data_IF_626385484792
#
_entry.id   IF_626385484792
#
_cell.length_a   1.000
_cell.length_b   1.000
_cell.length_c   1.000
_cell.angle_alpha   90.00
_cell.angle_beta   90.00
_cell.angle_gamma   90.00
#
_symmetry.space_group_name_H-M   'P 1'
#
loop_
_entity.id
_entity.type
_entity.pdbx_description
1 polymer ?
#
# COMPACT_ATOMS: atom_id res chain seq x y z
N UNK A 1 23.61 25.89 -46.82
CA UNK A 1 22.16 25.33 -46.31
C UNK A 1 22.51 24.10 -46.25
N UNK A 2 22.07 22.78 -45.52
CA UNK A 2 21.31 22.83 -43.90
C UNK A 2 22.43 22.18 -42.96
N UNK A 3 23.14 22.69 -42.03
CA UNK A 3 23.35 22.26 -40.75
C UNK A 3 21.86 21.98 -39.84
N UNK A 4 20.99 21.53 -39.90
CA UNK A 4 19.77 21.39 -39.24
C UNK A 4 19.23 20.78 -39.53
N UNK A 5 19.57 19.07 -38.55
CA UNK A 5 19.39 18.26 -38.42
C UNK A 5 19.71 17.31 -37.56
N UNK A 6 20.70 17.31 -36.75
CA UNK A 6 21.60 16.37 -35.36
C UNK A 6 20.98 16.66 -34.16
N UNK A 7 20.56 18.30 -33.80
CA UNK A 7 20.53 18.47 -32.73
C UNK A 7 19.23 18.73 -32.00
N UNK A 8 18.02 18.44 -33.16
CA UNK A 8 16.93 18.19 -32.72
C UNK A 8 16.69 16.42 -32.26
N UNK A 9 17.32 15.71 -32.67
CA UNK A 9 17.28 14.00 -32.24
C UNK A 9 17.89 14.19 -30.45
N UNK A 10 18.39 14.64 -30.66
CA UNK A 10 19.07 14.34 -29.43
C UNK A 10 18.42 15.24 -28.24
N UNK A 11 17.60 16.15 -28.57
CA UNK A 11 16.60 16.32 -27.45
C UNK A 11 15.35 15.85 -27.23
N UNK A 12 15.01 15.69 -28.08
CA UNK A 12 13.94 14.18 -28.36
C UNK A 12 14.10 13.20 -27.30
N UNK A 13 15.38 12.23 -27.43
CA UNK A 13 16.23 11.29 -26.32
C UNK A 13 15.84 12.24 -25.18
N UNK A 14 16.50 13.19 -24.81
CA UNK A 14 16.69 13.67 -23.51
C UNK A 14 15.45 14.03 -22.66
N UNK A 15 14.36 14.71 -23.36
CA UNK A 15 12.97 14.76 -22.88
C UNK A 15 12.47 12.99 -22.45
N UNK A 16 12.55 11.98 -23.55
CA UNK A 16 12.27 10.96 -23.17
C UNK A 16 12.78 10.24 -21.93
N UNK A 17 14.32 9.99 -21.56
CA UNK A 17 14.56 10.05 -20.77
C UNK A 17 14.42 10.17 -19.21
N UNK A 18 13.78 11.83 -19.09
CA UNK A 18 13.54 11.90 -18.07
C UNK A 18 11.83 11.67 -17.62
N UNK A 19 10.91 11.24 -18.65
CA UNK A 19 10.11 10.95 -18.48
C UNK A 19 9.63 9.06 -17.54
N UNK A 20 11.08 8.98 -17.63
CA UNK A 20 11.01 7.65 -16.89
C UNK A 20 11.72 7.08 -15.81
N UNK A 21 11.64 8.79 -15.23
CA UNK A 21 12.00 8.52 -13.31
C UNK A 21 10.66 8.95 -13.06
N UNK A 22 9.89 7.63 -12.99
CA UNK A 22 8.65 7.25 -12.29
C UNK A 22 8.91 7.63 -10.60
N UNK A 23 8.54 8.50 -9.93
CA UNK A 23 8.59 8.10 -8.84
C UNK A 23 8.13 7.40 -8.27
N UNK A 24 8.62 6.07 -7.66
CA UNK A 24 8.01 5.51 -6.59
C UNK A 24 7.41 6.50 -5.49
N UNK A 25 6.97 6.79 -5.81
CA UNK A 25 6.16 7.94 -4.39
C UNK A 25 5.97 7.00 -3.32
N UNK A 26 6.98 6.82 -2.55
CA UNK A 26 6.87 6.49 -1.38
C UNK A 26 5.92 6.93 -0.83
N UNK A 27 4.71 6.14 -0.27
CA UNK A 27 2.93 6.58 -0.13
C UNK A 27 3.55 6.98 1.37
N UNK A 28 2.87 7.97 1.82
CA UNK A 28 3.19 8.76 3.35
C UNK A 28 2.91 7.30 4.56
N UNK A 29 3.54 7.50 5.38
CA UNK A 29 3.03 6.74 6.71
C UNK A 29 1.26 6.73 7.29
N UNK A 30 0.82 7.63 6.72
CA UNK A 30 -0.38 7.91 7.04
C UNK A 30 -1.89 7.39 5.91
N UNK A 31 -1.02 7.51 5.15
CA UNK A 31 -1.99 7.35 3.77
C UNK A 31 -1.38 5.60 3.69
N UNK A 32 -0.77 4.84 3.76
CA UNK A 32 -0.72 3.52 4.46
C UNK A 32 -1.63 3.15 5.36
N UNK A 33 -1.51 3.69 6.20
CA UNK A 33 -2.31 3.52 8.05
C UNK A 33 -3.86 3.42 7.20
N UNK A 34 -4.17 4.46 6.33
CA UNK A 34 -5.24 4.55 6.20
C UNK A 34 -5.55 3.86 4.47
N UNK A 35 -4.96 3.18 4.59
CA UNK A 35 -4.96 1.47 3.26
C UNK A 35 -5.43 0.91 4.44
N UNK A 36 -5.07 0.30 5.72
CA UNK A 36 -4.83 -0.50 6.70
C UNK A 36 -6.16 -0.83 7.21
N UNK A 37 -6.76 0.88 6.92
CA UNK A 37 -7.82 0.71 8.03
C UNK A 37 -9.37 0.42 6.89
N UNK A 38 -9.14 1.03 5.68
CA UNK A 38 -9.87 0.30 4.76
C UNK A 38 -9.75 -1.29 4.27
N UNK A 39 -9.05 -1.76 5.03
CA UNK A 39 -8.79 -3.21 4.25
C UNK A 39 -9.34 -4.39 5.89
N UNK A 40 -9.25 -3.59 6.78
CA UNK A 40 -9.87 -3.45 8.11
C UNK A 40 -11.15 -3.37 8.48
N UNK A 41 -12.08 -2.71 7.45
CA UNK A 41 -12.88 -2.49 7.41
C UNK A 41 -14.10 -3.80 5.98
N UNK A 42 -13.11 -3.95 5.17
CA UNK A 42 -13.50 -5.04 4.32
C UNK A 42 -14.03 -6.31 5.11
N UNK A 43 -12.60 -6.56 5.89
CA UNK A 43 -12.74 -7.97 7.03
C UNK A 43 -13.78 -7.66 7.61
N UNK A 44 -14.53 -6.87 8.11
CA UNK A 44 -15.81 -6.42 8.76
C UNK A 44 -16.90 -6.88 7.75
N UNK A 45 -16.51 -6.13 7.04
CA UNK A 45 -17.98 -6.70 5.92
C UNK A 45 -18.52 -7.47 5.30
N UNK A 46 -17.02 -8.30 4.74
CA UNK A 46 -17.13 -9.93 4.62
C UNK A 46 -17.76 -10.33 5.20
N UNK A 47 -17.28 -10.12 6.92
CA UNK A 47 -17.83 -11.17 8.11
C UNK A 47 -18.98 -10.95 8.20
N UNK A 48 -19.69 -10.04 7.95
CA UNK A 48 -21.04 -9.57 8.20
C UNK A 48 -22.14 -10.81 7.33
N UNK A 49 -21.70 -10.57 6.16
CA UNK A 49 -22.39 -11.14 4.93
C UNK A 49 -21.66 -12.49 5.13
N UNK A 50 -21.07 -13.24 5.68
CA UNK A 50 -20.58 -14.44 5.80
C UNK A 50 -19.89 -14.89 5.25
N UNK A 51 -18.76 -13.54 4.51
CA UNK A 51 -17.98 -14.10 3.06
C UNK A 51 -16.56 -14.96 4.06
N UNK A 52 -16.68 -15.93 4.29
CA UNK A 52 -15.18 -16.31 4.27
C UNK A 52 -13.93 -16.03 3.73
N UNK A 53 -14.37 -16.24 2.45
CA UNK A 53 -13.24 -15.97 1.48
C UNK A 53 -12.39 -14.59 1.48
N UNK A 54 -13.29 -13.53 1.59
CA UNK A 54 -13.35 -12.25 1.53
C UNK A 54 -12.64 -12.18 3.39
N UNK A 55 -13.13 -12.78 3.92
CA UNK A 55 -12.82 -12.34 5.43
C UNK A 55 -11.02 -12.95 5.23
N UNK A 56 -10.67 -14.33 4.25
CA UNK A 56 -9.34 -14.82 4.84
C UNK A 56 -8.47 -13.90 3.54
N UNK A 57 -9.11 -13.52 2.97
CA UNK A 57 -8.02 -12.45 2.00
C UNK A 57 -7.82 -11.13 2.03
N UNK A 58 -8.74 -10.82 2.86
CA UNK A 58 -8.63 -9.68 2.97
C UNK A 58 -7.57 -9.32 4.48
N UNK A 59 -7.95 -10.26 5.31
CA UNK A 59 -6.95 -10.41 6.56
C UNK A 59 -5.61 -10.46 6.17
N UNK A 60 -5.39 -11.57 5.12
CA UNK A 60 -3.98 -11.79 4.50
C UNK A 60 -3.35 -10.27 3.74
N UNK A 61 -4.26 -9.25 3.31
CA UNK A 61 -3.47 -8.48 3.03
C UNK A 61 -3.30 -7.32 3.93
N UNK A 62 -4.33 -7.38 5.27
CA UNK A 62 -4.16 -6.37 6.27
C UNK A 62 -2.78 -6.50 6.82
N UNK A 63 -3.12 -7.83 7.19
CA UNK A 63 -1.65 -8.56 7.77
C UNK A 63 -0.18 -8.16 7.10
N UNK A 64 0.22 -8.15 5.69
CA UNK A 64 0.98 -7.82 5.36
C UNK A 64 1.13 -6.14 4.89
N UNK A 65 0.24 -5.44 5.06
CA UNK A 65 0.27 -4.03 5.43
C UNK A 65 0.92 -3.51 6.23
N UNK A 66 0.64 -4.21 7.32
CA UNK A 66 0.59 -3.87 8.82
C UNK A 66 2.36 -4.22 9.16
N UNK A 67 2.42 -5.41 8.91
CA UNK A 67 3.86 -5.50 8.43
C UNK A 67 5.35 -4.78 8.14
N UNK A 68 4.54 -4.14 6.79
CA UNK A 68 4.94 -3.15 6.33
C UNK A 68 5.36 -1.48 6.98
N UNK A 69 4.15 -1.37 7.71
CA UNK A 69 3.88 -0.68 8.66
C UNK A 69 4.30 -0.43 9.99
N UNK A 70 4.33 -1.10 10.36
CA UNK A 70 4.75 -1.67 11.55
C UNK A 70 5.85 -1.16 12.65
N UNK A 71 7.00 -1.19 11.87
CA UNK A 71 8.37 -0.51 12.47
C UNK A 71 8.02 1.15 12.69
N UNK A 72 7.53 1.79 11.57
CA UNK A 72 7.03 2.86 11.12
C UNK A 72 6.18 3.84 12.18
N UNK A 73 5.03 3.22 12.51
CA UNK A 73 3.84 3.23 13.17
C UNK A 73 4.38 3.02 14.84
N UNK A 74 4.92 2.13 15.18
CA UNK A 74 5.51 1.98 16.82
C UNK A 74 6.50 3.56 16.90
N UNK A 75 7.05 4.09 16.22
CA UNK A 75 7.78 5.36 15.95
C UNK A 75 7.27 6.31 15.99
N UNK A 76 5.96 6.63 15.36
CA UNK A 76 5.47 7.68 14.49
C UNK A 76 4.31 8.13 15.80
N UNK A 77 3.44 6.60 16.22
CA UNK A 77 2.12 7.09 17.16
C UNK A 77 2.26 5.71 17.83
N UNK A 78 3.41 5.82 18.86
CA UNK A 78 3.46 5.07 20.12
C UNK A 78 2.06 5.28 20.92
N UNK A 79 1.31 6.17 20.86
CA UNK A 79 -0.58 6.07 21.54
C UNK A 79 -1.36 5.28 20.75
N UNK A 80 -1.07 4.67 19.17
CA UNK A 80 -1.86 3.67 18.68
C UNK A 80 -1.85 2.53 19.39
N UNK A 81 -2.91 1.67 19.70
CA UNK A 81 -3.00 0.02 20.26
C UNK A 81 -2.71 -0.55 18.96
N UNK A 82 -1.42 -0.95 19.12
CA UNK A 82 -0.64 -1.91 18.15
C UNK A 82 -1.39 -3.44 18.42
N UNK A 83 -1.70 -3.89 19.59
CA UNK A 83 -2.14 -5.12 20.04
C UNK A 83 -3.67 -5.14 19.45
N UNK A 84 -4.44 -3.93 19.91
CA UNK A 84 -5.65 -4.62 19.30
C UNK A 84 -6.05 -4.39 17.54
N UNK A 85 -5.09 -3.60 17.28
CA UNK A 85 -4.97 -3.37 15.40
C UNK A 85 -4.76 -4.96 15.17
N UNK A 86 -3.28 -5.84 15.55
CA UNK A 86 -2.94 -7.40 15.32
C UNK A 86 -4.18 -8.03 15.66
N UNK A 87 -4.88 -7.88 16.61
CA UNK A 87 -5.74 -8.67 17.24
C UNK A 87 -7.13 -8.83 16.18
N UNK A 88 -7.36 -8.04 15.76
CA UNK A 88 -8.27 -7.82 14.73
C UNK A 88 -8.13 -8.70 13.45
N UNK A 89 -6.67 -8.00 12.90
CA UNK A 89 -6.21 -9.22 11.59
C UNK A 89 -6.02 -10.73 12.10
N UNK A 90 -5.71 -10.95 13.22
CA UNK A 90 -5.99 -12.48 13.79
C UNK A 90 -7.12 -13.16 13.68
N UNK A 91 -8.30 -12.09 14.58
CA UNK A 91 -9.44 -12.91 14.20
C UNK A 91 -9.95 -13.59 12.60
N UNK A 92 -9.64 -12.67 11.91
CA UNK A 92 -10.12 -12.98 10.39
C UNK A 92 -9.35 -14.07 9.51
N UNK A 93 -8.10 -14.43 10.08
CA UNK A 93 -7.18 -15.32 9.57
C UNK A 93 -7.24 -16.45 9.94
N UNK A 94 -7.48 -16.90 11.82
CA UNK A 94 -8.07 -17.68 11.92
C UNK A 94 -9.80 -18.25 11.25
N UNK A 95 -10.04 -17.52 10.73
CA UNK A 95 -11.03 -18.41 9.83
C UNK A 95 -10.72 -18.74 8.14
N UNK A 96 -9.29 -18.76 8.01
CA UNK A 96 -8.77 -18.96 6.91
C UNK A 96 -8.87 -20.79 6.54
N UNK A 97 -9.34 -21.63 7.46
CA UNK A 97 -8.92 -22.98 7.59
C UNK A 97 -9.86 -23.57 7.21
#
# INVERSE_FOLDING_TARGET
MRIQSRFHRWWLALIMGISLSGNAQAQSLDQQFFELQLVIDQIYLAHSVGDRVGVCTESRRANNLLLEILPALQRKRSSLDHAALQDSILLGLNQCR
#
